data_IF_029082095907
#
_entry.id   IF_029082095907
#
_cell.length_a   1.000
_cell.length_b   1.000
_cell.length_c   1.000
_cell.angle_alpha   90.00
_cell.angle_beta   90.00
_cell.angle_gamma   90.00
#
_symmetry.space_group_name_H-M   'P 1'
#
loop_
_entity.id
_entity.type
_entity.pdbx_description
1 polymer ?
#
# COMPACT_ATOMS: atom_id res chain seq x y z
N UNK A 1 8.20 -29.28 0.35
CA UNK A 1 7.93 -29.21 -0.96
C UNK A 1 8.82 -30.01 -2.14
N UNK A 2 8.81 -30.46 -2.96
CA UNK A 2 9.22 -31.25 -3.76
C UNK A 2 10.01 -29.58 -4.75
N UNK A 3 11.36 -29.55 -4.87
CA UNK A 3 11.77 -28.98 -5.72
C UNK A 3 11.35 -28.47 -7.37
N UNK A 4 10.35 -29.06 -7.09
CA UNK A 4 9.48 -28.93 -8.61
C UNK A 4 8.44 -27.46 -8.27
N UNK A 5 7.63 -27.25 -7.18
CA UNK A 5 6.93 -26.48 -6.83
C UNK A 5 7.31 -25.40 -7.09
N UNK A 6 6.65 -24.87 -8.33
CA UNK A 6 7.10 -23.05 -8.32
C UNK A 6 5.64 -22.34 -7.92
N UNK A 7 6.66 -21.03 -7.11
CA UNK A 7 5.35 -20.21 -6.96
C UNK A 7 5.46 -18.89 -7.52
N UNK A 8 4.25 -17.97 -7.75
CA UNK A 8 4.38 -16.63 -8.36
C UNK A 8 3.83 -15.45 -7.50
N UNK A 9 4.06 -14.37 -7.20
CA UNK A 9 3.41 -13.69 -6.40
C UNK A 9 3.05 -12.71 -7.83
N UNK A 10 1.35 -11.96 -7.51
CA UNK A 10 0.88 -10.98 -8.25
C UNK A 10 0.73 -9.91 -7.10
N UNK A 11 0.93 -8.34 -7.33
CA UNK A 11 0.63 -7.63 -6.71
C UNK A 11 0.10 -6.81 -7.12
N UNK A 12 -1.20 -6.00 -6.89
CA UNK A 12 -1.69 -5.04 -7.38
C UNK A 12 -1.57 -3.98 -7.16
N UNK A 13 -1.01 -2.97 -8.11
CA UNK A 13 -0.82 -1.64 -8.08
C UNK A 13 -1.62 -0.50 -8.39
N UNK A 14 -3.23 -0.82 -8.03
CA UNK A 14 -3.76 -0.04 -8.42
C UNK A 14 -4.88 0.13 -9.71
N UNK A 15 -5.65 0.69 -9.31
CA UNK A 15 -7.18 0.63 -10.46
C UNK A 15 -6.99 1.79 -11.17
N UNK A 16 -8.20 2.09 -12.12
CA UNK A 16 -8.42 2.88 -12.94
C UNK A 16 -8.23 4.43 -12.37
N UNK A 17 -8.90 4.69 -10.93
CA UNK A 17 -8.77 6.50 -10.28
C UNK A 17 -7.02 6.43 -9.95
N UNK A 18 -6.26 5.88 -9.94
CA UNK A 18 -5.17 5.77 -9.99
C UNK A 18 -4.52 7.05 -8.59
N UNK A 19 -5.23 6.35 -7.64
CA UNK A 19 -4.81 7.00 -6.31
C UNK A 19 -5.33 8.44 -5.83
N UNK A 20 -6.62 8.87 -6.45
CA UNK A 20 -6.92 10.06 -6.30
C UNK A 20 -7.05 10.38 -4.40
N UNK A 21 -7.26 9.60 -4.15
CA UNK A 21 -7.48 10.06 -2.07
C UNK A 21 -6.55 10.23 -1.65
N UNK A 22 -5.20 10.04 -2.20
CA UNK A 22 -4.01 9.78 -1.87
C UNK A 22 -3.22 11.91 -2.93
N UNK A 23 -4.08 12.67 -3.37
CA UNK A 23 -3.45 13.49 -3.43
C UNK A 23 -3.23 15.00 -2.51
N UNK A 24 -2.73 15.85 -2.58
CA UNK A 24 -1.92 15.92 -3.76
C UNK A 24 -0.38 15.03 -3.80
N UNK A 25 -0.26 14.25 -3.32
CA UNK A 25 1.19 13.54 -3.46
C UNK A 25 0.92 12.65 -5.16
N UNK A 26 -0.05 12.17 -5.14
CA UNK A 26 -0.10 10.74 -6.50
C UNK A 26 -0.56 12.22 -7.69
N UNK A 27 -0.38 13.30 -7.67
CA UNK A 27 -0.19 14.17 -8.96
C UNK A 27 1.09 14.11 -9.69
N UNK A 28 2.21 13.50 -9.14
CA UNK A 28 3.63 13.75 -9.82
C UNK A 28 3.79 12.29 -9.68
N UNK A 29 3.58 11.66 -8.54
CA UNK A 29 4.56 10.16 -8.42
C UNK A 29 3.08 9.12 -8.88
N UNK A 30 2.97 7.93 -9.15
CA UNK A 30 2.18 6.80 -8.89
C UNK A 30 2.07 6.76 -7.22
N UNK A 31 0.51 6.37 -6.96
CA UNK A 31 1.03 6.33 -4.97
C UNK A 31 1.81 4.69 -4.81
N UNK A 32 2.10 3.72 -5.77
CA UNK A 32 3.08 2.56 -5.05
C UNK A 32 3.97 2.82 -5.36
N UNK A 33 4.44 3.68 -6.14
CA UNK A 33 5.89 4.38 -5.85
C UNK A 33 6.32 5.69 -4.91
N UNK A 34 5.02 5.95 -4.26
CA UNK A 34 5.35 6.72 -2.94
C UNK A 34 6.39 6.02 -1.27
N UNK A 35 7.28 6.86 -1.53
CA UNK A 35 8.51 6.20 -0.63
C UNK A 35 7.73 5.81 1.21
N UNK A 36 7.72 5.13 1.66
CA UNK A 36 7.50 4.47 3.05
C UNK A 36 8.91 4.54 3.58
N UNK A 37 9.35 4.89 4.84
CA UNK A 37 10.68 4.34 5.25
C UNK A 37 11.90 4.14 4.50
N UNK A 38 11.95 5.46 3.34
CA UNK A 38 12.79 5.51 2.46
C UNK A 38 12.98 4.72 0.96
N UNK A 39 11.38 3.78 1.21
CA UNK A 39 11.59 2.74 -0.12
C UNK A 39 10.15 2.89 -0.71
N UNK A 40 10.02 2.90 -2.61
CA UNK A 40 8.66 3.08 -2.58
C UNK A 40 7.71 1.78 -2.12
N UNK A 41 6.49 2.16 -2.11
CA UNK A 41 5.58 1.39 -0.89
C UNK A 41 5.16 0.19 -1.45
N UNK A 42 5.40 0.07 -3.01
CA UNK A 42 5.54 -1.69 -3.59
C UNK A 42 6.48 -2.41 -3.22
N UNK A 43 7.82 -1.21 -2.94
CA UNK A 43 8.91 -2.31 -2.90
C UNK A 43 8.96 -3.36 -1.50
N UNK A 44 8.29 -2.99 -0.17
CA UNK A 44 8.26 -3.53 0.80
C UNK A 44 7.19 -5.07 0.47
N UNK A 45 5.93 -5.27 -0.14
CA UNK A 45 5.65 -6.43 -0.73
C UNK A 45 6.55 -7.34 -1.72
N UNK A 46 7.98 -6.60 -2.63
CA UNK A 46 8.22 -7.10 -3.32
C UNK A 46 9.70 -7.64 -2.38
N UNK A 47 10.02 -7.24 -1.66
CA UNK A 47 11.10 -7.56 -0.61
C UNK A 47 10.80 -8.80 -0.01
N UNK A 48 9.17 -8.55 0.91
CA UNK A 48 8.59 -9.71 1.76
C UNK A 48 8.76 -11.11 0.62
N UNK A 49 8.51 -10.89 -0.55
CA UNK A 49 7.95 -11.97 -1.64
C UNK A 49 9.52 -12.80 -1.78
N UNK A 50 10.39 -11.96 -1.93
CA UNK A 50 11.44 -13.26 -1.80
C UNK A 50 12.09 -14.15 -0.79
N UNK A 51 11.43 -13.94 0.29
CA UNK A 51 11.43 -14.89 1.04
C UNK A 51 10.48 -16.19 0.74
N UNK A 52 10.05 -16.37 -0.39
CA UNK A 52 8.86 -17.41 -0.52
C UNK A 52 9.85 -18.50 -1.15
N UNK A 53 9.76 -19.71 -0.68
CA UNK A 53 10.76 -20.52 -1.26
C UNK A 53 10.10 -20.85 -2.46
N UNK A 54 11.14 -21.19 -3.62
CA UNK A 54 10.93 -21.56 -5.06
C UNK A 54 9.85 -20.76 -5.66
N UNK A 55 10.16 -19.06 -5.47
CA UNK A 55 9.99 -17.98 -6.03
C UNK A 55 10.28 -17.87 -7.55
N UNK A 56 9.43 -17.93 -8.65
CA UNK A 56 9.90 -17.76 -10.11
C UNK A 56 9.48 -16.42 -10.70
N UNK A 57 8.75 -15.62 -10.14
CA UNK A 57 8.74 -14.51 -10.76
C UNK A 57 7.99 -13.70 -9.72
N UNK A 58 7.64 -12.64 -10.16
CA UNK A 58 7.05 -11.20 -9.52
C UNK A 58 6.05 -10.68 -10.29
N UNK A 59 5.05 -10.63 -10.60
CA UNK A 59 4.28 -9.69 -11.62
C UNK A 59 3.35 -8.37 -10.80
N UNK A 60 3.63 -7.14 -11.54
CA UNK A 60 2.75 -5.97 -10.37
C UNK A 60 1.79 -5.72 -11.56
N UNK A 61 0.14 -5.88 -11.22
CA UNK A 61 -0.57 -5.49 -12.26
C UNK A 61 -1.68 -4.09 -11.86
N UNK A 62 -1.56 -3.00 -13.15
CA UNK A 62 -2.57 -1.85 -12.73
C UNK A 62 -2.31 -1.78 -13.74
N UNK A 63 -3.26 -0.03 -13.74
CA UNK A 63 -3.19 0.74 -14.77
C UNK A 63 -2.38 2.27 -14.76
N UNK A 64 -1.53 2.22 -14.70
CA UNK A 64 -0.31 2.95 -14.58
C UNK A 64 0.39 2.87 -16.08
N UNK A 65 0.94 3.66 -16.98
CA UNK A 65 1.75 3.77 -17.54
C UNK A 65 2.68 2.92 -17.34
N UNK A 66 3.14 1.84 -18.40
CA UNK A 66 4.25 0.98 -18.15
C UNK A 66 5.51 1.94 -18.06
N UNK A 67 5.48 3.49 -18.99
CA UNK A 67 6.84 3.73 -18.49
C UNK A 67 7.33 4.62 -16.93
N UNK A 68 6.15 4.48 -16.38
CA UNK A 68 6.33 4.92 -15.11
C UNK A 68 6.63 4.14 -14.34
N UNK A 69 6.66 2.91 -14.71
CA UNK A 69 7.49 1.54 -13.64
C UNK A 69 8.42 1.18 -14.32
N UNK A 70 8.81 1.37 -15.54
CA UNK A 70 9.73 0.75 -16.25
C UNK A 70 11.09 0.63 -15.32
N UNK A 71 11.52 1.67 -15.03
CA UNK A 71 12.88 2.34 -14.18
C UNK A 71 13.37 1.61 -12.68
N UNK A 72 12.26 1.46 -12.21
CA UNK A 72 11.94 0.71 -11.00
C UNK A 72 11.94 -0.45 -11.07
N UNK A 73 11.29 -1.26 -12.27
CA UNK A 73 10.96 -2.32 -12.40
C UNK A 73 12.16 -3.09 -12.50
N UNK A 74 13.35 -2.30 -13.41
CA UNK A 74 14.19 -2.90 -14.18
C UNK A 74 15.21 -2.91 -13.01
N UNK A 75 15.43 -1.95 -11.76
CA UNK A 75 15.97 -1.61 -10.78
C UNK A 75 16.16 -2.77 -9.88
N UNK A 76 14.52 -2.90 -9.62
CA UNK A 76 14.41 -3.79 -8.49
C UNK A 76 14.43 -5.30 -9.06
N UNK A 77 14.54 -5.93 -10.06
CA UNK A 77 14.65 -6.81 -10.83
C UNK A 77 16.09 -7.58 -10.94
N UNK A 78 16.85 -6.42 -10.73
CA UNK A 78 18.16 -6.43 -10.92
C UNK A 78 18.63 -6.61 -9.85
N UNK A 79 18.34 -5.89 -8.47
CA UNK A 79 18.72 -5.98 -7.19
C UNK A 79 18.21 -7.19 -6.45
N UNK A 80 17.05 -8.12 -6.52
CA UNK A 80 16.61 -9.22 -6.08
C UNK A 80 16.94 -10.59 -6.79
N UNK A 81 17.74 -10.17 -7.88
CA UNK A 81 18.14 -10.86 -9.02
C UNK A 81 17.10 -11.96 -9.79
N UNK A 82 15.49 -11.24 -9.62
CA UNK A 82 14.71 -11.87 -9.56
C UNK A 82 13.95 -11.49 -11.07
N UNK A 83 13.08 -12.47 -11.63
CA UNK A 83 12.12 -11.51 -12.78
C UNK A 83 10.83 -10.72 -11.94
N UNK A 84 11.02 -9.44 -12.20
CA UNK A 84 9.87 -8.75 -11.58
C UNK A 84 9.21 -7.86 -13.24
N UNK A 85 7.77 -8.02 -13.37
CA UNK A 85 7.56 -7.58 -14.64
C UNK A 85 6.28 -6.59 -14.23
N UNK A 86 5.87 -5.95 -14.79
CA UNK A 86 4.58 -4.62 -14.92
C UNK A 86 3.61 -4.96 -16.67
N UNK A 87 2.17 -5.26 -15.65
CA UNK A 87 1.45 -5.88 -16.73
C UNK A 87 0.49 -4.65 -16.73
N UNK A 88 0.27 -4.21 -17.38
CA UNK A 88 -0.80 -2.74 -17.50
C UNK A 88 -2.10 -3.44 -17.80
N UNK A 89 -3.22 -3.21 -17.53
CA UNK A 89 -5.24 -3.19 -17.84
C UNK A 89 -4.77 -2.13 -18.63
N UNK A 90 -6.02 -2.78 -19.50
CA UNK A 90 -6.46 -2.00 -20.68
C UNK A 90 -8.14 -1.46 -20.43
N UNK A 91 -8.36 -1.85 -19.20
CA UNK A 91 -9.82 -1.77 -18.69
C UNK A 91 -10.00 -2.34 -17.68
N UNK A 92 -10.65 -1.56 -16.56
CA UNK A 92 -11.50 -2.02 -15.14
C UNK A 92 -12.01 -3.42 -15.14
N UNK A 93 -11.02 -4.77 -14.80
CA UNK A 93 -11.33 -5.92 -14.90
C UNK A 93 -11.90 -6.49 -13.45
N UNK A 94 -11.33 -5.70 -12.38
CA UNK A 94 -11.81 -5.64 -10.86
C UNK A 94 -10.31 -6.51 -10.57
N UNK A 95 -11.08 -6.17 -8.98
CA UNK A 95 -9.23 -6.97 -8.56
C UNK A 95 -9.15 -8.59 -9.08
N UNK A 96 -10.25 -9.44 -9.18
CA UNK A 96 -10.10 -11.03 -9.35
C UNK A 96 -10.04 -10.80 -11.20
N UNK A 97 -10.81 -10.11 -11.97
CA UNK A 97 -10.80 -10.00 -13.14
C UNK A 97 -9.29 -9.67 -13.50
N UNK A 98 -8.60 -8.76 -13.16
CA UNK A 98 -7.33 -8.69 -13.51
C UNK A 98 -6.53 -9.48 -13.49
N UNK A 99 -6.74 -10.53 -12.40
CA UNK A 99 -5.88 -11.56 -12.23
C UNK A 99 -6.37 -12.58 -13.41
N UNK A 100 -7.50 -12.60 -13.79
CA UNK A 100 -7.49 -13.95 -14.89
C UNK A 100 -7.07 -12.91 -16.14
N UNK A 101 -7.37 -11.74 -16.34
CA UNK A 101 -6.56 -11.02 -17.55
C UNK A 101 -5.55 -11.75 -17.83
N UNK A 102 -4.37 -11.97 -17.05
CA UNK A 102 -3.16 -12.22 -17.16
C UNK A 102 -3.08 -13.49 -17.01
N UNK A 103 -4.18 -15.04 -16.69
CA UNK A 103 -3.86 -15.74 -16.65
C UNK A 103 -3.20 -16.69 -17.54
N UNK A 104 -2.87 -16.40 -18.39
CA UNK A 104 -1.72 -17.15 -19.52
C UNK A 104 -0.75 -16.60 -19.80
N UNK A 105 -0.37 -15.74 -18.84
CA UNK A 105 0.89 -15.03 -18.85
C UNK A 105 1.86 -15.69 -17.16
N UNK A 106 0.72 -15.57 -15.94
CA UNK A 106 0.97 -15.71 -15.09
C UNK A 106 1.10 -17.60 -14.41
N UNK A 107 0.26 -17.79 -15.64
CA UNK A 107 0.33 -19.81 -15.54
C UNK A 107 1.72 -20.28 -16.75
N UNK A 108 2.42 -19.57 -17.39
CA UNK A 108 3.46 -19.52 -18.23
C UNK A 108 4.44 -20.42 -17.73
N UNK A 109 4.94 -20.33 -16.41
CA UNK A 109 5.75 -21.33 -15.70
C UNK A 109 5.28 -22.40 -14.92
N UNK A 110 3.64 -23.02 -15.10
CA UNK A 110 2.84 -23.86 -14.64
C UNK A 110 3.18 -24.06 -13.06
N UNK A 111 2.94 -22.33 -11.94
CA UNK A 111 2.69 -22.60 -10.53
C UNK A 111 1.63 -23.44 -9.93
N UNK A 112 2.28 -24.04 -8.39
CA UNK A 112 1.51 -24.46 -8.00
C UNK A 112 0.53 -23.73 -7.04
N UNK A 113 1.56 -22.18 -7.09
CA UNK A 113 0.72 -21.48 -6.28
C UNK A 113 0.86 -20.46 -6.11
N UNK A 114 -0.12 -19.55 -6.34
CA UNK A 114 -0.05 -17.86 -6.66
C UNK A 114 -0.64 -17.27 -5.28
N UNK A 115 0.75 -16.27 -5.17
CA UNK A 115 0.29 -14.93 -4.11
C UNK A 115 -0.37 -13.79 -4.90
N UNK A 116 -1.67 -13.17 -4.33
CA UNK A 116 -2.04 -12.28 -4.75
C UNK A 116 -1.82 -10.99 -3.40
N UNK A 117 -0.98 -10.16 -3.80
CA UNK A 117 -1.10 -9.10 -2.83
C UNK A 117 -1.64 -7.55 -3.00
N UNK A 118 -2.36 -6.72 -2.18
CA UNK A 118 -2.73 -5.34 -2.59
C UNK A 118 -1.16 -4.59 -2.29
N UNK A 119 -0.96 -3.94 -2.98
CA UNK A 119 0.33 -3.19 -2.68
C UNK A 119 0.34 -1.90 -1.91
N UNK A 120 -1.24 -1.74 -1.13
CA UNK A 120 -1.19 -0.46 -0.18
C UNK A 120 -1.32 -0.99 1.00
N UNK A 121 -1.00 -2.35 1.12
CA UNK A 121 -1.06 -3.33 2.52
C UNK A 121 0.25 -2.69 3.18
N UNK A 122 0.34 -2.31 4.30
CA UNK A 122 1.63 -2.15 5.01
C UNK A 122 1.55 -3.18 6.69
N UNK A 123 1.93 -4.69 6.86
CA UNK A 123 2.67 -5.61 7.13
C UNK A 123 3.97 -6.12 7.11
N UNK A 124 3.85 -6.91 8.27
CA UNK A 124 5.17 -7.81 8.25
C UNK A 124 5.57 -8.78 7.36
N UNK A 125 4.23 -9.28 6.27
CA UNK A 125 4.23 -10.33 5.12
C UNK A 125 4.42 -11.25 5.43
N UNK A 126 4.12 -12.14 6.71
CA UNK A 126 4.37 -13.82 6.90
C UNK A 126 4.36 -14.69 5.97
N UNK A 127 4.80 -14.39 4.32
CA UNK A 127 4.43 -15.40 3.44
C UNK A 127 4.94 -16.79 3.00
N UNK A 128 6.06 -16.78 4.43
CA UNK A 128 6.64 -18.63 4.07
C UNK A 128 5.84 -19.10 4.92
N UNK A 129 5.16 -18.57 6.10
CA UNK A 129 4.44 -19.63 7.05
C UNK A 129 3.16 -19.51 6.73
N UNK A 130 2.79 -18.65 5.77
CA UNK A 130 1.57 -18.34 5.41
C UNK A 130 0.77 -19.57 4.14
N UNK A 131 2.65 -19.82 3.35
CA UNK A 131 2.49 -20.75 2.42
C UNK A 131 2.15 -22.38 3.20
N UNK A 132 3.21 -23.03 4.25
CA UNK A 132 3.02 -23.79 5.35
C UNK A 132 1.88 -24.01 5.54
N UNK A 133 1.08 -22.95 5.94
CA UNK A 133 -0.17 -23.45 6.58
C UNK A 133 -1.25 -23.45 5.58
N UNK A 134 -1.06 -22.93 4.12
CA UNK A 134 -2.24 -23.11 3.13
C UNK A 134 -1.89 -24.40 2.21
N UNK A 135 -0.73 -24.98 2.15
CA UNK A 135 0.14 -26.48 1.99
C UNK A 135 -0.82 -27.47 2.91
N UNK A 136 -0.64 -27.22 4.17
CA UNK A 136 -1.41 -28.14 5.42
C UNK A 136 -3.04 -28.37 5.42
N UNK A 137 -3.60 -26.91 4.98
CA UNK A 137 -5.28 -26.77 4.87
C UNK A 137 -5.69 -27.19 3.71
N UNK A 138 -4.95 -27.62 2.44
CA UNK A 138 -4.99 -27.92 1.37
C UNK A 138 -6.12 -27.74 0.80
N UNK A 139 -6.74 -26.45 0.93
CA UNK A 139 -8.06 -25.49 0.07
C UNK A 139 -7.53 -24.90 -1.22
N UNK A 140 -8.04 -24.35 -2.17
CA UNK A 140 -8.24 -23.25 -3.06
C UNK A 140 -7.30 -22.28 -2.48
N UNK A 141 -7.82 -21.88 -1.66
CA UNK A 141 -7.30 -20.43 -1.34
C UNK A 141 -6.83 -19.97 0.31
N UNK A 142 -6.07 -19.60 1.02
CA UNK A 142 -5.52 -18.74 2.23
C UNK A 142 -5.34 -17.18 1.98
N UNK A 143 -6.83 -16.54 2.78
CA UNK A 143 -6.43 -15.09 3.22
C UNK A 143 -5.47 -14.74 4.48
N UNK A 144 -4.57 -14.05 4.32
CA UNK A 144 -4.16 -13.59 5.59
C UNK A 144 -5.11 -12.60 6.57
N UNK A 145 -5.31 -12.61 8.35
CA UNK A 145 -6.61 -12.07 8.64
C UNK A 145 -5.72 -11.33 10.00
N UNK A 146 -5.99 -10.15 10.97
CA UNK A 146 -6.25 -9.67 11.68
C UNK A 146 -7.02 -9.43 12.59
N UNK A 147 -7.32 -9.45 14.02
CA UNK A 147 -8.22 -8.99 14.65
C UNK A 147 -7.85 -7.59 14.96
N UNK A 148 -9.28 -6.64 15.16
CA UNK A 148 -8.95 -5.34 15.41
C UNK A 148 -10.37 -5.34 16.05
N UNK A 149 -9.80 -3.77 16.46
CA UNK A 149 -11.08 -3.15 17.32
C UNK A 149 -12.50 -3.20 16.66
N UNK A 150 -13.58 -3.73 16.81
CA UNK A 150 -15.08 -3.43 16.73
C UNK A 150 -15.40 -2.13 16.09
N UNK A 151 -15.19 -0.71 16.60
CA UNK A 151 -15.31 0.72 15.79
C UNK A 151 -14.75 0.55 14.68
N UNK A 152 -13.60 -0.04 14.33
CA UNK A 152 -12.91 0.11 12.44
C UNK A 152 -13.07 -0.66 11.76
N UNK A 153 -13.76 -2.29 12.61
CA UNK A 153 -13.82 -3.51 11.89
C UNK A 153 -14.56 -3.14 10.28
N UNK A 154 -15.52 -2.79 10.26
CA UNK A 154 -16.53 -2.06 9.45
C UNK A 154 -16.10 -1.16 8.12
N UNK A 155 -15.12 -0.77 8.09
CA UNK A 155 -14.27 -0.22 7.21
C UNK A 155 -13.40 -0.94 6.22
N UNK A 156 -13.47 -2.36 6.77
CA UNK A 156 -12.85 -3.61 6.01
C UNK A 156 -13.88 -4.94 5.70
N UNK A 157 -13.22 -5.68 5.17
CA UNK A 157 -13.89 -7.05 4.72
C UNK A 157 -13.91 -7.67 6.27
N UNK A 158 -15.24 -8.33 6.71
CA UNK A 158 -15.12 -8.88 8.36
C UNK A 158 -15.58 -10.39 7.85
N UNK A 159 -14.77 -11.33 8.55
CA UNK A 159 -15.00 -12.73 8.28
C UNK A 159 -15.26 -13.23 9.40
N UNK A 160 -15.68 -14.50 9.60
CA UNK A 160 -16.21 -15.42 10.68
C UNK A 160 -15.15 -16.64 9.80
N UNK A 161 -14.04 -16.98 11.06
CA UNK A 161 -12.96 -18.27 10.80
C UNK A 161 -13.69 -19.56 12.19
N UNK A 162 -13.61 -20.85 11.49
CA UNK A 162 -13.47 -21.78 12.05
C UNK A 162 -12.28 -22.14 12.88
N UNK A 163 -12.58 -21.58 14.22
CA UNK A 163 -11.37 -21.74 15.62
C UNK A 163 -10.31 -22.62 15.23
N UNK A 164 -10.95 -24.04 15.13
CA UNK A 164 -9.89 -25.13 14.89
C UNK A 164 -9.28 -25.72 13.46
N UNK A 165 -10.29 -25.41 12.43
CA UNK A 165 -10.05 -25.72 11.21
C UNK A 165 -9.44 -24.67 10.53
N UNK A 166 -9.31 -23.65 10.76
CA UNK A 166 -9.23 -22.25 9.94
C UNK A 166 -10.14 -22.15 8.63
N UNK A 167 -11.25 -22.93 8.67
CA UNK A 167 -12.13 -22.43 7.28
C UNK A 167 -12.59 -21.23 7.45
N UNK A 168 -13.16 -20.30 5.94
CA UNK A 168 -13.59 -19.38 6.19
C UNK A 168 -14.91 -19.64 6.28
N UNK A 169 -15.61 -19.47 7.46
CA UNK A 169 -17.55 -19.81 7.29
C UNK A 169 -17.91 -18.55 6.85
N UNK A 170 -17.50 -17.23 6.90
CA UNK A 170 -18.26 -16.44 6.47
C UNK A 170 -18.07 -15.22 5.95
N UNK A 171 -17.52 -14.49 5.02
CA UNK A 171 -17.57 -13.14 4.38
C UNK A 171 -17.99 -12.08 4.23
N UNK A 172 -17.88 -10.89 4.54
CA UNK A 172 -18.81 -9.80 4.09
C UNK A 172 -18.11 -8.19 4.01
N UNK A 173 -18.16 -7.91 2.47
CA UNK A 173 -17.12 -6.51 2.27
C UNK A 173 -17.79 -5.32 2.84
N UNK A 174 -17.35 -4.43 4.30
CA UNK A 174 -17.85 -3.27 4.63
C UNK A 174 -19.25 -3.62 4.68
N UNK A 175 -19.56 -4.50 6.10
CA UNK A 175 -20.57 -4.61 6.56
C UNK A 175 -21.72 -2.67 7.73
N UNK A 176 -22.77 -2.88 7.00
CA UNK A 176 -23.35 -1.61 7.70
C UNK A 176 -23.53 -1.96 9.15
N UNK A 177 -23.73 -2.81 9.77
CA UNK A 177 -23.78 -3.94 10.82
C UNK A 177 -22.31 -4.88 11.39
N UNK A 178 -22.18 -4.81 12.09
CA UNK A 178 -20.64 -5.31 12.98
C UNK A 178 -21.21 -6.87 12.93
N UNK A 179 -20.05 -7.38 12.31
CA UNK A 179 -19.86 -9.03 12.09
C UNK A 179 -19.24 -9.66 13.03
N UNK A 180 -17.58 -9.55 13.02
CA UNK A 180 -16.55 -9.44 13.30
C UNK A 180 -15.51 -8.69 13.44
N UNK A 181 -14.84 -8.63 14.66
CA UNK A 181 -13.46 -8.28 14.78
C UNK A 181 -12.02 -8.83 14.06
N UNK A 182 -12.38 -9.92 13.18
CA UNK A 182 -11.42 -10.57 12.14
C UNK A 182 -11.78 -9.50 11.03
N UNK A 183 -10.79 -9.26 10.28
CA UNK A 183 -10.69 -9.11 9.16
C UNK A 183 -9.76 -8.95 7.76
N UNK A 184 -10.21 -8.75 6.79
CA UNK A 184 -9.08 -9.30 5.73
C UNK A 184 -7.85 -8.37 5.32
N UNK A 185 -6.58 -8.98 5.53
CA UNK A 185 -5.74 -8.06 5.49
C UNK A 185 -5.42 -7.58 3.76
N UNK A 186 -5.99 -8.16 2.73
CA UNK A 186 -5.66 -8.15 1.17
C UNK A 186 -4.38 -8.41 0.78
N UNK A 187 -4.50 -9.44 1.54
CA UNK A 187 -3.08 -10.65 1.22
C UNK A 187 -3.45 -12.46 1.10
N UNK A 188 -3.43 -12.94 0.01
CA UNK A 188 -3.83 -14.01 -0.56
C UNK A 188 -2.52 -14.93 -0.85
N UNK A 189 -3.13 -16.35 -0.85
CA UNK A 189 -2.30 -17.46 -1.75
C UNK A 189 -3.57 -18.37 -2.20
N UNK A 190 -3.50 -18.42 -3.35
CA UNK A 190 -4.67 -19.55 -4.19
C UNK A 190 -3.11 -20.48 -5.25
N UNK A 191 -4.13 -21.51 -4.66
CA UNK A 191 -3.88 -22.98 -6.08
C UNK A 191 -4.35 -22.37 -7.69
N UNK A 192 -3.97 -22.90 -8.69
CA UNK A 192 -4.65 -22.56 -10.24
C UNK A 192 -6.17 -22.97 -10.01
N UNK A 193 -6.78 -23.36 -9.14
CA UNK A 193 -7.94 -23.42 -9.74
C UNK A 193 -9.06 -21.90 -9.21
N UNK A 194 -8.15 -21.21 -8.94
CA UNK A 194 -8.35 -19.53 -8.40
C UNK A 194 -9.25 -19.09 -9.99
N UNK A 195 -8.55 -19.51 -11.19
CA UNK A 195 -8.70 -19.64 -12.31
C UNK A 195 -10.60 -20.04 -12.88
N UNK A 196 -10.50 -21.07 -12.61
CA UNK A 196 -11.55 -21.53 -12.54
C UNK A 196 -13.06 -21.16 -12.01
N UNK A 197 -12.28 -20.68 -10.63
CA UNK A 197 -13.73 -20.00 -10.07
C UNK A 197 -14.17 -18.53 -10.75
N UNK A 198 -13.38 -18.03 -11.00
CA UNK A 198 -13.20 -16.88 -11.51
C UNK A 198 -14.24 -16.65 -12.96
N UNK A 199 -13.56 -17.45 -13.60
CA UNK A 199 -14.14 -18.07 -14.83
C UNK A 199 -15.56 -18.64 -14.59
N UNK A 200 -16.38 -19.10 -13.94
CA UNK A 200 -17.63 -19.55 -13.38
C UNK A 200 -18.60 -18.51 -13.22
N UNK A 201 -17.97 -17.42 -12.47
CA UNK A 201 -18.60 -16.11 -12.21
C UNK A 201 -19.16 -15.31 -13.31
N UNK A 202 -17.77 -15.01 -14.49
CA UNK A 202 -18.13 -14.79 -15.48
C UNK A 202 -19.31 -15.23 -16.35
N UNK A 203 -19.19 -16.92 -16.77
CA UNK A 203 -20.02 -17.14 -17.09
C UNK A 203 -21.25 -17.51 -16.67
N UNK A 204 -21.53 -17.08 -14.98
CA UNK A 204 -23.05 -17.40 -14.71
C UNK A 204 -23.58 -16.00 -14.88
N UNK A 205 -22.84 -14.95 -15.06
CA UNK A 205 -23.26 -13.47 -15.37
C UNK A 205 -24.22 -13.43 -16.89
N UNK A 206 -23.03 -13.89 -17.95
CA UNK A 206 -23.67 -14.15 -19.14
C UNK A 206 -24.87 -14.95 -19.51
N UNK A 207 -25.10 -15.61 -18.42
CA UNK A 207 -26.53 -16.55 -18.14
C UNK A 207 -27.25 -15.75 -18.04
N UNK A 208 -27.40 -14.89 -16.81
CA UNK A 208 -28.31 -13.89 -16.55
C UNK A 208 -28.58 -12.93 -17.20
N UNK A 209 -27.66 -11.76 -18.01
CA UNK A 209 -27.67 -10.99 -18.49
C UNK A 209 -28.65 -11.52 -20.40
N UNK A 210 -28.46 -12.93 -20.65
CA UNK A 210 -28.81 -13.07 -22.01
C UNK A 210 -30.75 -13.98 -21.60
N UNK A 211 -30.67 -14.46 -20.26
CA UNK A 211 -32.17 -14.77 -19.57
C UNK A 211 -32.91 -12.74 -19.34
N UNK A 212 -32.56 -12.15 -18.99
CA UNK A 212 -32.76 -10.73 -19.19
C UNK A 212 -32.84 -10.23 -20.17
N UNK A 213 -32.28 -10.65 -21.37
CA UNK A 213 -32.77 -10.06 -22.99
C UNK A 213 -33.61 -10.58 -23.35
N UNK A 214 -33.92 -12.10 -22.84
CA UNK A 214 -35.05 -12.81 -23.32
C UNK A 214 -36.66 -12.45 -23.20
N UNK A 215 -36.53 -11.80 -21.59
CA UNK A 215 -37.66 -10.89 -21.05
C UNK A 215 -37.93 -9.18 -20.63
N UNK A 216 -38.23 -9.25 -22.24
CA UNK A 216 -38.19 -7.89 -22.70
C UNK A 216 -39.22 -6.73 -21.99
N UNK A 217 -40.15 -7.51 -20.95
CA UNK A 217 -41.07 -6.65 -20.42
C UNK A 217 -40.91 -5.79 -19.13
N UNK A 218 -39.40 -6.11 -18.48
CA UNK A 218 -39.04 -5.33 -16.98
C UNK A 218 -38.26 -4.77 -17.04
N UNK A 219 -37.54 -4.39 -18.19
CA UNK A 219 -36.48 -4.10 -18.34
C UNK A 219 -35.70 -2.56 -18.18
N UNK A 220 -37.22 -1.75 -18.10
CA UNK A 220 -37.27 -0.21 -18.00
C UNK A 220 -37.18 0.24 -16.51
N UNK A 221 -37.56 -0.83 -15.46
CA UNK A 221 -37.37 0.10 -14.34
C UNK A 221 -36.29 -0.19 -13.15
N UNK A 222 -35.00 -1.09 -13.42
CA UNK A 222 -34.00 -1.07 -12.79
C UNK A 222 -32.32 -0.64 -13.53
N UNK A 223 -32.35 0.64 -13.66
CA UNK A 223 -31.34 1.06 -14.30
C UNK A 223 -30.47 0.54 -12.70
N UNK A 224 -30.08 -0.62 -12.68
CA UNK A 224 -29.26 -0.94 -12.50
C UNK A 224 -27.81 -1.34 -12.70
N UNK A 225 -26.96 -0.44 -13.01
CA UNK A 225 -25.74 -0.76 -13.60
C UNK A 225 -25.16 -2.30 -13.41
N UNK A 226 -25.52 -2.97 -14.35
CA UNK A 226 -25.42 -4.47 -15.06
C UNK A 226 -23.47 -3.93 -15.10
N UNK A 227 -22.84 -4.72 -14.05
CA UNK A 227 -21.24 -4.35 -14.17
C UNK A 227 -20.87 -5.64 -15.62
N UNK A 228 -19.92 -5.24 -16.35
CA UNK A 228 -19.26 -6.07 -17.18
C UNK A 228 -18.94 -7.36 -16.80
N UNK A 229 -19.53 -8.33 -17.94
CA UNK A 229 -18.91 -9.32 -17.78
C UNK A 229 -17.60 -9.91 -17.16
N UNK A 230 -16.14 -9.20 -17.73
CA UNK A 230 -15.03 -9.66 -17.41
C UNK A 230 -15.02 -8.95 -16.09
N UNK A 231 -15.67 -7.95 -15.68
CA UNK A 231 -15.22 -7.88 -14.10
C UNK A 231 -15.80 -8.02 -12.98
N UNK A 232 -14.76 -8.88 -12.64
CA UNK A 232 -14.54 -9.35 -11.21
C UNK A 232 -14.29 -9.41 -9.98
N UNK A 233 -15.13 -9.10 -8.84
CA UNK A 233 -14.39 -8.27 -7.59
C UNK A 233 -13.89 -9.88 -6.66
N UNK A 234 -12.86 -9.71 -6.03
CA UNK A 234 -12.32 -10.86 -5.48
C UNK A 234 -13.14 -11.19 -4.25
N UNK A 235 -13.35 -9.57 -3.63
CA UNK A 235 -14.53 -9.95 -2.02
C UNK A 235 -15.64 -10.52 -2.13
N UNK A 236 -16.65 -9.51 -3.00
CA UNK A 236 -17.53 -10.05 -3.22
C UNK A 236 -17.99 -10.83 -4.56
N UNK A 237 -17.76 -11.39 -5.30
CA UNK A 237 -18.06 -12.56 -6.36
C UNK A 237 -16.84 -14.46 -5.99
N UNK A 238 -16.11 -13.94 -5.33
CA UNK A 238 -15.11 -14.89 -5.13
C UNK A 238 -14.93 -15.69 -3.55
N UNK A 239 -14.75 -14.48 -2.88
CA UNK A 239 -14.44 -14.62 -1.40
C UNK A 239 -16.09 -15.37 -0.51
N UNK A 240 -16.65 -14.48 -0.83
CA UNK A 240 -18.18 -14.03 -0.35
C UNK A 240 -19.05 -15.84 -0.52
N UNK A 241 -18.83 -15.62 -1.98
CA UNK A 241 -19.46 -17.08 -2.67
C UNK A 241 -19.71 -18.11 -2.02
N UNK A 242 -17.97 -18.46 -2.06
CA UNK A 242 -17.18 -19.99 -1.33
C UNK A 242 -16.76 -19.60 -0.16
N UNK A 243 -17.47 -19.28 0.52
CA UNK A 243 -17.19 -19.12 2.19
C UNK A 243 -18.35 -20.13 2.79
N UNK A 244 -17.32 -20.81 3.93
CA UNK A 244 -18.16 -22.53 4.14
C UNK A 244 -18.40 -23.46 3.16
N UNK A 245 -17.28 -23.36 2.01
CA UNK A 245 -17.47 -24.44 1.52
C UNK A 245 -16.09 -25.68 1.19
N UNK A 246 -15.32 -25.35 2.56
CA UNK A 246 -14.09 -26.13 2.55
C UNK A 246 -13.37 -25.77 1.47
N UNK A 247 -13.38 -24.48 0.94
CA UNK A 247 -11.85 -24.04 -0.16
C UNK A 247 -11.65 -22.69 0.13
N UNK A 248 -11.86 -22.14 1.17
CA UNK A 248 -11.07 -21.44 1.49
C UNK A 248 -10.84 -21.28 2.93
N UNK A 249 -9.33 -20.74 3.43
CA UNK A 249 -9.28 -20.80 4.93
C UNK A 249 -8.26 -19.19 5.30
N UNK A 250 -8.40 -19.43 6.43
CA UNK A 250 -7.78 -17.96 7.18
C UNK A 250 -6.07 -18.24 7.83
N UNK A 251 -5.57 -17.70 7.47
CA UNK A 251 -4.09 -17.52 8.47
C UNK A 251 -3.73 -16.34 9.13
N UNK A 252 -4.34 -16.36 10.74
CA UNK A 252 -4.22 -14.90 11.56
C UNK A 252 -2.53 -14.70 11.78
N UNK A 253 -2.52 -13.09 12.08
CA UNK A 253 -1.28 -12.63 12.32
C UNK A 253 -1.79 -12.16 13.46
N UNK A 254 -0.48 -11.80 14.27
CA UNK A 254 -0.46 -10.74 15.24
C UNK A 254 0.58 -9.75 15.15
N UNK A 255 1.22 -9.42 14.30
CA UNK A 255 1.96 -8.59 13.89
C UNK A 255 1.06 -6.97 13.69
N UNK A 256 2.19 -6.18 13.20
CA UNK A 256 1.40 -4.81 12.11
C UNK A 256 0.89 -5.13 11.23
N UNK A 257 -0.75 -3.87 11.42
CA UNK A 257 -1.05 -4.11 9.61
C UNK A 257 -1.54 -2.81 9.73
N UNK A 258 -1.57 -2.32 8.47
CA UNK A 258 -2.68 -0.91 8.13
C UNK A 258 -2.24 -1.29 6.84
N UNK A 259 -3.54 0.01 6.02
CA UNK A 259 -4.31 -0.04 5.01
C UNK A 259 -3.80 1.61 4.70
N UNK A 260 -3.14 1.80 3.42
CA UNK A 260 -2.45 3.11 3.21
C UNK A 260 -3.80 3.41 2.33
N UNK A 261 -4.91 4.06 2.95
CA UNK A 261 -6.20 4.61 2.40
C UNK A 261 -5.44 6.45 2.05
N UNK A 262 -5.24 7.13 2.62
CA UNK A 262 -4.82 8.59 2.87
C UNK A 262 -3.80 8.45 2.96
N UNK A 263 -2.81 10.10 2.40
CA UNK A 263 -1.38 10.52 2.64
C UNK A 263 -1.50 10.36 4.32
N UNK A 264 -2.09 10.56 5.12
CA UNK A 264 -2.21 10.66 7.05
C UNK A 264 -1.49 8.77 6.97
N UNK A 265 -1.99 8.13 6.54
CA UNK A 265 -1.74 6.66 6.83
C UNK A 265 -0.59 6.31 6.79
N UNK A 266 0.07 7.03 5.45
CA UNK A 266 1.34 6.98 4.86
C UNK A 266 2.71 7.59 6.15
N UNK A 267 2.19 8.13 6.84
CA UNK A 267 3.19 8.33 8.15
C UNK A 267 3.44 7.54 8.77
N UNK A 268 1.70 7.00 9.23
CA UNK A 268 2.29 5.78 10.46
C UNK A 268 2.42 4.33 9.58
N UNK A 269 2.28 4.05 8.32
CA UNK A 269 3.25 2.97 7.66
C UNK A 269 4.91 3.49 7.49
N UNK A 270 5.09 4.44 7.27
CA UNK A 270 6.73 4.26 7.42
C UNK A 270 6.96 4.51 8.58
N UNK A 271 6.45 4.71 9.90
CA UNK A 271 7.30 4.49 11.25
C UNK A 271 7.06 3.14 11.77
N UNK A 272 6.06 2.31 11.46
CA UNK A 272 5.64 0.94 11.31
C UNK A 272 7.09 -0.02 10.75
N UNK A 273 7.06 0.49 9.79
CA UNK A 273 8.57 0.16 8.64
C UNK A 273 9.80 0.40 8.87
N UNK A 274 10.10 1.57 9.73
CA UNK A 274 11.49 1.95 10.04
C UNK A 274 11.52 0.77 11.41
N UNK A 275 10.15 0.72 12.24
CA UNK A 275 10.64 0.48 13.49
C UNK A 275 10.87 -1.58 12.91
N UNK A 276 10.27 -2.01 12.20
CA UNK A 276 10.68 -3.39 11.79
C UNK A 276 11.78 -3.27 11.04
N UNK A 277 12.84 -2.38 10.41
CA UNK A 277 13.96 -2.42 10.06
C UNK A 277 15.19 -2.30 11.11
N UNK A 278 14.79 -2.28 12.26
CA UNK A 278 15.38 -2.66 13.41
C UNK A 278 15.85 -3.87 13.59
N UNK A 279 15.07 -5.25 13.13
CA UNK A 279 15.03 -6.20 12.90
C UNK A 279 15.51 -7.03 11.52
N UNK A 280 14.91 -6.41 10.53
CA UNK A 280 15.05 -6.85 8.94
C UNK A 280 16.48 -6.32 8.33
N UNK A 281 16.30 -4.98 8.90
CA UNK A 281 17.35 -4.47 7.79
C UNK A 281 18.27 -3.06 8.30
N UNK A 282 18.80 -3.53 9.67
CA UNK A 282 19.39 -2.47 10.12
C UNK A 282 20.40 -1.09 10.20
N UNK A 283 20.44 -2.12 8.68
CA UNK A 283 21.84 -0.92 7.82
C UNK A 283 21.42 -0.04 6.79
N UNK A 284 19.72 0.39 7.39
CA UNK A 284 18.80 0.81 6.67
C UNK A 284 18.77 2.46 7.32
N UNK A 285 18.85 2.17 8.92
CA UNK A 285 18.74 3.21 9.51
C UNK A 285 20.00 3.73 10.16
N UNK A 286 19.64 5.58 10.14
CA UNK A 286 20.60 6.56 10.01
C UNK A 286 20.76 6.05 11.65
N UNK A 287 22.43 6.38 11.76
CA UNK A 287 22.99 6.32 13.52
C UNK A 287 23.94 8.36 13.26
N UNK A 288 23.91 8.68 14.77
CA UNK A 288 24.43 10.22 14.74
C UNK A 288 24.40 10.56 16.03
N UNK A 289 25.26 10.83 16.94
CA UNK A 289 26.00 11.54 17.90
C UNK A 289 25.83 12.87 18.04
N UNK A 290 25.67 13.48 17.13
CA UNK A 290 25.50 15.17 17.50
C UNK A 290 26.89 15.56 17.55
N UNK A 291 28.18 15.26 17.04
CA UNK A 291 29.45 15.83 17.32
C UNK A 291 30.21 16.18 15.94
N UNK A 292 30.19 14.80 15.09
CA UNK A 292 30.20 15.17 13.50
C UNK A 292 29.33 15.00 12.33
N UNK A 293 28.51 14.14 13.17
CA UNK A 293 26.68 13.86 12.15
C UNK A 293 25.90 14.48 12.83
N UNK A 294 24.71 14.59 12.57
CA UNK A 294 22.78 14.91 13.20
C UNK A 294 23.36 14.13 14.51
N UNK A 295 22.30 14.80 15.42
CA UNK A 295 21.70 14.01 16.49
C UNK A 295 20.42 13.16 15.77
N UNK A 296 20.68 11.92 15.86
CA UNK A 296 19.90 11.02 16.00
C UNK A 296 18.88 10.12 17.13
N UNK A 297 17.58 10.23 16.98
CA UNK A 297 16.58 10.21 18.08
C UNK A 297 15.82 8.91 17.56
N UNK A 298 15.67 7.81 18.07
CA UNK A 298 14.83 6.76 17.66
C UNK A 298 15.31 6.41 15.80
N UNK A 299 14.09 5.07 15.24
CA UNK A 299 14.58 5.28 14.18
C UNK A 299 14.14 6.41 13.24
N UNK A 300 14.98 6.40 12.12
CA UNK A 300 15.27 7.34 11.12
C UNK A 300 15.80 6.75 10.10
N UNK A 301 15.42 7.03 8.84
CA UNK A 301 16.32 6.67 7.41
C UNK A 301 16.46 8.16 6.78
N UNK A 302 17.57 8.01 6.12
CA UNK A 302 18.76 9.22 5.57
C UNK A 302 19.26 8.64 4.37
N UNK A 303 18.71 9.68 3.29
CA UNK A 303 19.24 8.57 2.02
C UNK A 303 20.75 9.20 1.99
N UNK A 304 21.64 8.24 0.95
CA UNK A 304 23.07 8.56 0.96
C UNK A 304 23.35 9.84 0.61
N UNK A 305 22.42 10.14 -0.19
CA UNK A 305 22.95 12.26 -0.81
C UNK A 305 22.50 12.55 -0.12
N UNK A 306 21.26 12.51 0.62
CA UNK A 306 21.54 13.77 1.58
C UNK A 306 22.55 14.50 2.29
N UNK A 307 22.26 16.10 2.29
CA UNK A 307 23.08 16.76 3.57
C UNK A 307 22.43 17.25 4.54
N UNK A 308 22.74 16.70 5.59
CA UNK A 308 22.05 17.06 7.04
C UNK A 308 23.16 17.57 7.93
N UNK A 309 22.87 19.07 8.18
CA UNK A 309 23.98 19.91 9.00
C UNK A 309 24.46 19.05 10.57
N UNK A 310 25.45 18.90 11.28
CA UNK A 310 25.87 18.65 12.12
C UNK A 310 24.72 18.44 13.75
N UNK A 311 24.20 19.93 13.33
CA UNK A 311 24.10 20.38 14.66
C UNK A 311 22.00 20.43 14.50
N UNK A 312 21.66 19.84 13.07
CA UNK A 312 20.27 19.46 13.58
C UNK A 312 20.09 18.03 14.09
N UNK A 313 18.92 17.70 14.74
CA UNK A 313 18.11 16.88 15.25
C UNK A 313 17.04 16.34 14.58
N UNK A 314 17.20 15.13 14.64
CA UNK A 314 16.40 14.23 13.16
C UNK A 314 15.89 13.18 14.07
N UNK A 315 14.23 13.00 14.55
CA UNK A 315 13.76 11.50 14.86
C UNK A 315 13.25 12.00 16.11
N UNK A 316 11.64 10.98 16.24
CA UNK A 316 11.84 9.65 16.04
C UNK A 316 10.81 9.73 14.69
N UNK A 317 11.01 8.53 13.76
CA UNK A 317 10.37 8.14 12.56
C UNK A 317 10.44 9.18 11.71
N UNK A 318 11.29 9.65 11.16
CA UNK A 318 11.70 10.65 10.15
C UNK A 318 12.41 9.36 8.82
N UNK A 319 11.63 9.91 7.59
CA UNK A 319 12.26 9.46 6.19
C UNK A 319 12.89 10.93 5.53
N UNK A 320 13.82 10.80 5.18
CA UNK A 320 14.97 11.74 4.14
C UNK A 320 15.03 11.16 3.06
N UNK A 321 14.35 11.73 2.09
CA UNK A 321 15.15 11.07 0.30
C UNK A 321 16.26 11.86 -0.04
N UNK A 322 16.00 11.38 -1.79
CA UNK A 322 17.37 11.83 -1.90
C UNK A 322 17.78 13.32 -2.06
N UNK A 323 18.65 13.97 -2.25
CA UNK A 323 19.17 15.26 -2.47
C UNK A 323 18.38 16.44 -1.45
N UNK A 324 18.20 15.83 -0.62
CA UNK A 324 17.50 16.73 0.92
C UNK A 324 18.69 17.56 1.46
N UNK A 325 18.55 18.57 1.72
CA UNK A 325 19.39 20.13 2.04
C UNK A 325 18.80 20.32 3.62
N UNK A 326 19.85 20.13 5.14
CA UNK A 326 19.16 19.97 6.17
C UNK A 326 19.93 20.99 6.70
N UNK A 327 19.35 22.45 7.20
CA UNK A 327 20.33 22.93 7.29
C UNK A 327 20.52 22.78 9.08
N UNK A 328 21.22 23.99 9.61
CA UNK A 328 21.90 23.84 10.95
C UNK A 328 20.23 24.50 11.96
N UNK A 329 20.58 24.06 13.04
CA UNK A 329 19.60 23.95 13.95
C UNK A 329 18.15 23.17 13.95
N UNK A 330 18.02 22.47 12.60
CA UNK A 330 16.56 22.38 12.34
C UNK A 330 16.09 21.11 12.84
N UNK A 331 14.93 20.89 13.09
CA UNK A 331 14.11 19.95 13.83
C UNK A 331 13.20 19.07 13.22
N UNK A 332 13.15 17.61 12.75
CA UNK A 332 12.43 16.70 12.27
C UNK A 332 11.69 15.72 13.31
N UNK A 333 10.62 15.74 13.10
CA UNK A 333 10.14 14.48 14.20
C UNK A 333 8.83 14.10 13.20
N UNK A 334 8.17 13.05 13.05
CA UNK A 334 7.52 12.27 12.78
C UNK A 334 7.06 12.64 11.33
N UNK A 335 7.81 13.00 10.30
CA UNK A 335 8.11 13.23 8.66
C UNK A 335 8.26 12.91 7.99
N UNK A 336 8.03 12.93 6.55
CA UNK A 336 8.63 12.22 5.63
C UNK A 336 8.77 13.50 4.63
N UNK A 337 10.92 13.51 4.33
CA UNK A 337 10.56 14.40 3.83
C UNK A 337 11.26 14.35 2.22
N UNK A 338 10.63 14.68 1.41
CA UNK A 338 10.59 14.08 -0.36
C UNK A 338 11.80 14.55 -0.90
N UNK A 339 12.03 14.06 -2.04
CA UNK A 339 13.28 14.38 -3.01
C UNK A 339 13.69 16.00 -3.15
N UNK A 340 14.84 16.22 -3.45
CA UNK A 340 15.32 17.58 -3.54
C UNK A 340 14.72 18.61 -2.96
N UNK A 341 14.52 18.10 -1.72
CA UNK A 341 13.80 19.67 -0.60
C UNK A 341 14.83 20.12 0.40
N UNK A 342 14.74 21.38 0.33
CA UNK A 342 15.74 22.36 0.89
C UNK A 342 15.19 22.71 2.59
N UNK A 343 15.47 22.61 3.83
CA UNK A 343 14.87 22.98 5.12
C UNK A 343 16.60 23.96 5.91
N UNK A 344 15.78 24.95 5.78
CA UNK A 344 16.80 26.35 6.16
C UNK A 344 16.95 26.42 7.27
N UNK A 345 18.05 27.04 7.90
CA UNK A 345 18.23 26.84 9.57
C UNK A 345 16.92 26.83 10.53
N UNK A 346 16.84 26.58 11.75
CA UNK A 346 16.34 26.50 12.74
C UNK A 346 14.59 26.74 12.47
N UNK A 347 14.17 25.63 11.39
CA UNK A 347 13.08 25.60 11.14
C UNK A 347 12.84 24.09 11.30
N UNK A 348 11.29 23.35 11.99
CA UNK A 348 10.80 22.90 12.59
C UNK A 348 9.55 21.91 11.50
N UNK A 349 10.24 20.72 11.51
CA UNK A 349 8.82 19.93 10.83
C UNK A 349 8.79 18.73 11.72
N UNK A 350 6.81 19.23 11.90
CA UNK A 350 6.19 17.52 13.05
C UNK A 350 5.12 17.23 12.12
N UNK A 351 5.00 15.96 12.68
CA UNK A 351 3.61 15.26 11.70
C UNK A 351 2.89 15.42 10.15
N UNK A 352 4.58 15.70 9.13
CA UNK A 352 3.74 16.41 8.05
C UNK A 352 4.88 15.69 7.15
N UNK A 353 4.47 15.85 5.63
CA UNK A 353 4.99 15.43 4.61
C UNK A 353 5.14 16.82 3.92
N UNK A 354 6.31 16.79 3.34
CA UNK A 354 6.82 17.53 2.71
C UNK A 354 7.59 17.14 1.09
N UNK A 355 6.67 17.53 0.52
CA UNK A 355 6.68 17.42 -1.16
C UNK A 355 7.95 17.38 -1.76
N UNK A 356 7.91 17.18 -2.73
CA UNK A 356 9.29 17.36 -3.79
C UNK A 356 9.58 18.78 -3.80
N UNK A 357 10.91 19.25 -3.88
CA UNK A 357 11.64 20.02 -4.88
C UNK A 357 10.87 21.66 -3.80
N UNK A 358 10.22 21.22 -2.81
CA UNK A 358 9.76 22.18 -1.86
C UNK A 358 11.13 23.04 -0.74
N UNK A 359 10.88 24.24 -0.80
CA UNK A 359 11.96 24.79 0.54
C UNK A 359 11.03 25.58 1.44
N UNK A 360 11.60 24.81 2.70
CA UNK A 360 11.20 25.60 4.37
C UNK A 360 11.82 27.03 4.34
N UNK A 361 11.77 28.19 4.73
CA UNK A 361 12.57 29.52 5.51
C UNK A 361 13.01 29.01 6.57
N UNK A 362 13.92 30.36 7.18
CA UNK A 362 14.36 29.84 8.40
C UNK A 362 13.63 30.26 9.18
N UNK A 363 13.73 29.35 10.33
CA UNK A 363 12.88 29.69 11.81
C UNK A 363 10.99 29.54 11.04
N UNK A 364 10.70 28.92 9.99
CA UNK A 364 9.72 28.02 9.83
C UNK A 364 9.30 27.06 10.51
N UNK A 365 7.86 26.85 10.81
CA UNK A 365 7.32 25.64 11.36
C UNK A 365 6.14 25.46 10.69
N UNK A 366 6.54 23.71 10.03
CA UNK A 366 5.28 23.12 9.52
C UNK A 366 4.94 22.02 10.28
N UNK A 367 3.81 21.68 11.23
CA UNK A 367 3.61 21.03 12.13
C UNK A 367 2.00 20.50 11.96
N UNK A 368 1.65 19.35 12.20
CA UNK A 368 -0.23 18.83 12.79
C UNK A 368 -0.27 18.40 14.12
N UNK A 369 -1.20 18.25 14.51
CA UNK A 369 -1.54 16.97 15.73
C UNK A 369 -1.18 15.82 15.77
N UNK A 370 -0.91 14.77 14.48
CA UNK A 370 -0.59 14.08 14.46
C UNK A 370 -1.74 12.48 14.13
N UNK A 371 -3.29 13.13 14.08
CA UNK A 371 -3.77 12.24 13.75
C UNK A 371 -4.24 12.18 12.43
N UNK A 372 -3.66 10.90 12.29
CA UNK A 372 -3.51 10.48 10.58
C UNK A 372 -5.08 9.86 10.00
N UNK A 373 -5.38 9.55 11.08
CA UNK A 373 -7.10 9.51 10.15
C UNK A 373 -8.09 11.02 10.29
N UNK A 374 -7.69 11.83 10.68
CA UNK A 374 -8.34 13.21 10.65
C UNK A 374 -7.67 14.04 9.00
N UNK A 375 -9.09 14.50 8.44
CA UNK A 375 -8.69 14.93 7.15
C UNK A 375 -7.73 16.31 7.76
N UNK A 376 -7.16 16.46 8.47
CA UNK A 376 -6.23 17.80 8.56
C UNK A 376 -5.68 17.49 9.64
N UNK A 377 -5.65 16.11 9.87
CA UNK A 377 -4.63 15.44 11.08
C UNK A 377 -2.68 15.93 11.08
N UNK A 378 -2.56 15.54 9.81
CA UNK A 378 -1.08 16.13 9.15
C UNK A 378 -1.16 17.31 8.47
N UNK A 379 0.24 17.90 8.06
CA UNK A 379 0.35 19.02 6.89
C UNK A 379 0.91 18.86 6.21
N UNK A 380 0.68 18.77 5.16
CA UNK A 380 1.25 18.37 3.51
C UNK A 380 1.13 19.28 2.79
N UNK A 381 2.87 19.46 2.14
CA UNK A 381 3.15 20.81 1.38
C UNK A 381 3.35 19.67 -0.19
N UNK A 382 2.56 20.16 -0.94
CA UNK A 382 2.81 19.52 -2.56
C UNK A 382 4.33 19.62 -2.98
N UNK A 383 4.26 19.44 -4.28
CA UNK A 383 5.47 19.71 -4.86
C UNK A 383 5.98 21.01 -4.92
N UNK A 384 6.92 21.12 -5.17
CA UNK A 384 7.80 23.23 -5.26
C UNK A 384 6.68 24.03 -4.48
N UNK A 385 6.21 23.43 -3.33
CA UNK A 385 6.04 24.81 -2.29
C UNK A 385 6.83 25.67 -1.60
N UNK A 386 7.01 26.63 -1.96
CA UNK A 386 8.23 27.80 -0.76
C UNK A 386 7.78 28.28 0.75
N UNK A 387 8.03 27.86 2.04
CA UNK A 387 7.75 28.95 2.87
C UNK A 387 8.31 29.50 3.01
N UNK A 388 8.27 30.96 3.48
CA UNK A 388 8.78 31.91 3.37
C UNK A 388 9.66 31.74 4.89
N UNK A 389 10.52 32.41 5.44
CA UNK A 389 11.05 32.67 6.67
C UNK A 389 10.23 32.55 8.04
N UNK A 390 10.07 32.43 9.10
CA UNK A 390 9.19 32.88 10.20
C UNK A 390 8.37 32.47 10.06
N UNK A 391 7.45 31.72 9.09
CA UNK A 391 5.94 31.55 9.16
C UNK A 391 5.71 30.09 9.50
N UNK A 392 3.90 30.16 9.89
CA UNK A 392 4.00 28.91 10.66
C UNK A 392 2.65 27.88 9.78
N UNK A 393 2.88 26.81 9.94
CA UNK A 393 2.23 26.27 8.48
C UNK A 393 1.60 24.91 9.61
N UNK A 394 0.36 25.09 10.02
CA UNK A 394 -0.25 24.03 11.00
C UNK A 394 -1.31 23.50 10.60
N UNK A 395 -1.68 21.68 10.16
CA UNK A 395 -2.74 21.22 10.23
C UNK A 395 -3.21 21.58 8.61
N UNK A 396 -2.56 22.11 7.86
CA UNK A 396 -2.80 22.26 5.97
C UNK A 396 -2.11 21.31 5.44
N UNK A 397 -3.01 21.73 4.24
CA UNK A 397 -2.78 20.58 2.79
C UNK A 397 -2.54 22.21 1.73
N UNK A 398 -1.71 22.02 1.67
CA UNK A 398 -0.61 22.73 0.47
C UNK A 398 -0.79 22.30 -1.05
N UNK A 399 -1.34 23.03 -2.01
CA UNK A 399 -1.24 21.88 -3.42
C UNK A 399 0.18 22.53 -4.01
N UNK A 400 -0.01 21.74 -4.97
CA UNK A 400 1.89 22.29 -5.44
C UNK A 400 1.80 23.59 -6.35
N UNK A 401 3.26 24.02 -6.07
CA UNK A 401 4.13 25.25 -6.79
C UNK A 401 3.40 26.45 -6.06
N UNK A 402 2.75 26.46 -4.75
CA UNK A 402 2.87 27.38 -4.31
C UNK A 402 3.55 28.46 -3.47
N UNK A 403 3.67 29.62 -2.91
CA UNK A 403 4.30 30.26 -2.17
C UNK A 403 3.55 30.68 -0.96
N UNK A 404 3.94 30.21 0.17
CA UNK A 404 3.21 31.09 1.19
C UNK A 404 4.04 32.00 1.87
N UNK A 405 3.46 33.03 2.21
CA UNK A 405 4.19 34.10 2.53
C UNK A 405 3.52 35.25 4.20
N UNK A 406 2.05 33.97 4.03
CA UNK A 406 1.67 34.18 5.57
C UNK A 406 1.59 32.96 6.26
N UNK A 407 1.10 32.90 7.51
CA UNK A 407 1.15 31.70 8.30
C UNK A 407 -0.22 31.43 7.99
N UNK A 408 -0.36 29.91 8.09
CA UNK A 408 -1.82 29.66 7.95
C UNK A 408 -2.31 28.02 8.86
N UNK A 409 -3.56 27.57 8.78
CA UNK A 409 -3.88 27.12 9.92
C UNK A 409 -5.14 26.19 9.54
N UNK A 410 -5.31 24.81 9.45
CA UNK A 410 -6.69 24.53 9.39
C UNK A 410 -7.23 24.30 8.33
N UNK A 411 -6.25 24.67 7.07
CA UNK A 411 -6.44 25.00 5.34
C UNK A 411 -6.45 24.15 4.62
N UNK A 412 -7.33 24.14 3.19
CA UNK A 412 -6.03 23.86 2.12
C UNK A 412 -6.27 24.82 0.93
N UNK A 413 -4.92 25.47 0.95
CA UNK A 413 -4.45 26.23 -0.19
C UNK A 413 -4.44 25.94 -1.64
N UNK A 414 -5.62 26.21 -2.16
CA UNK A 414 -5.27 25.44 -3.54
C UNK A 414 -4.74 26.51 -4.72
#
# INVERSE_FOLDING_TARGET
MDSSDKVVAVIMVGGPTKGTRFRPLSFNTPKPLFPLAGQPMVHHPISACKRIPNLAQIYLVGFHEEREFALYVSSISNELKLPVRYLKEDKPHGSAGGLYYFRDIIMEDSPSHIFLLNCDVCCSFPLSSMLDAHIKYGGMGTMLVIKVSAEFANQFGELVADPDTHELLHYTEKPETFVSDLINCGVYIFTPDIFAAIEDVSINREGRANLRRLSSFEALQSATRTLPKDFVRLDQDILSPLAGKKKLYTYETNDFWEQIKTPGLSLRCSELYLAQFRHTSPHLLASGDGIKNATIVGDAYIHPSAKVHPSAKIGPNVSISANVRVGAGVRLISCIILDDVEIKENAVVINSIVGWKSSLGRWSRVQADGDYNAKLGITILGEGVAVEDELVVVNSIVLPHKILNVSVQDEIIL
#
